data_IF_755908479722
#
_entry.id   IF_755908479722
#
_cell.length_a   1.000
_cell.length_b   1.000
_cell.length_c   1.000
_cell.angle_alpha   90.00
_cell.angle_beta   90.00
_cell.angle_gamma   90.00
#
_symmetry.space_group_name_H-M   'P 1'
#
loop_
_entity.id
_entity.type
_entity.pdbx_description
1 polymer ?
#
# COMPACT_ATOMS: atom_id res chain seq x y z
N UNK A 1 9.15 14.27 10.16
CA UNK A 1 9.52 14.28 11.12
C UNK A 1 9.20 13.14 12.30
N UNK A 2 10.03 11.99 12.55
CA UNK A 2 9.30 11.25 13.63
C UNK A 2 9.18 12.17 15.25
N UNK A 3 8.59 11.73 15.90
CA UNK A 3 9.11 11.23 17.02
C UNK A 3 9.95 11.46 18.18
N UNK A 4 10.77 12.70 18.36
CA UNK A 4 11.92 12.71 18.94
C UNK A 4 12.94 11.65 18.45
N UNK A 5 13.06 11.67 17.07
CA UNK A 5 13.80 10.93 16.34
C UNK A 5 14.28 12.12 15.24
N UNK A 6 15.77 11.71 14.69
CA UNK A 6 15.97 11.92 13.24
C UNK A 6 16.22 10.22 12.71
N UNK A 7 15.29 10.00 11.55
CA UNK A 7 15.30 9.37 10.42
C UNK A 7 16.20 9.16 9.12
N UNK A 8 16.88 8.80 8.75
CA UNK A 8 17.13 9.29 7.04
C UNK A 8 17.19 7.38 6.85
N UNK A 9 16.70 7.83 5.83
CA UNK A 9 16.01 6.57 4.65
C UNK A 9 16.07 7.10 3.07
N UNK A 10 16.88 5.86 2.58
CA UNK A 10 16.53 6.27 0.87
C UNK A 10 15.38 6.90 0.31
N UNK A 11 15.58 7.92 -0.43
CA UNK A 11 14.14 8.24 -0.96
C UNK A 11 13.01 7.58 -1.79
N UNK A 12 13.44 6.40 -2.51
CA UNK A 12 12.62 5.40 -2.89
C UNK A 12 12.04 4.59 -1.88
N UNK A 13 12.53 4.55 -0.91
CA UNK A 13 11.64 3.10 0.24
C UNK A 13 11.49 4.09 1.24
N UNK A 14 9.33 3.57 1.02
CA UNK A 14 8.90 4.36 1.89
C UNK A 14 8.05 2.79 2.66
N UNK A 15 6.70 3.07 3.50
CA UNK A 15 5.75 2.31 4.20
C UNK A 15 4.70 2.33 2.65
N UNK A 16 4.23 3.17 2.06
CA UNK A 16 3.22 3.28 0.83
C UNK A 16 3.24 2.15 0.64
N UNK A 17 4.86 2.25 -0.11
CA UNK A 17 5.48 1.37 -1.25
C UNK A 17 5.14 -0.14 -0.96
N UNK A 18 5.21 -0.65 0.12
CA UNK A 18 5.30 -1.57 1.31
C UNK A 18 4.13 -1.90 0.93
N UNK A 19 2.89 -1.19 1.28
CA UNK A 19 1.30 -1.48 1.25
C UNK A 19 0.89 -1.82 -0.35
N UNK A 20 1.80 -1.20 -1.14
CA UNK A 20 1.40 -1.38 -2.23
C UNK A 20 1.37 -3.12 -3.09
N UNK A 21 2.81 -3.00 -2.45
CA UNK A 21 3.50 -4.95 -2.68
C UNK A 21 2.76 -5.63 -2.21
N UNK A 22 1.96 -5.66 -0.58
CA UNK A 22 1.26 -6.35 -0.15
C UNK A 22 -0.45 -6.68 -0.58
N UNK A 23 -0.80 -5.24 -1.41
CA UNK A 23 -2.04 -5.44 -1.93
C UNK A 23 -1.59 -6.40 -3.28
N UNK A 24 -0.77 -5.98 -4.19
CA UNK A 24 -0.10 -6.47 -5.33
C UNK A 24 -0.51 -7.85 -5.57
N UNK A 25 0.40 -8.42 -4.52
CA UNK A 25 0.41 -9.94 -3.44
C UNK A 25 -0.49 -10.40 -3.32
N UNK A 26 -1.70 -9.76 -2.90
CA UNK A 26 -3.27 -10.35 -2.16
C UNK A 26 -4.29 -9.61 -2.99
N UNK A 27 -4.55 -9.75 -3.99
CA UNK A 27 -5.34 -8.93 -5.03
C UNK A 27 -6.89 -9.35 -4.64
N UNK A 28 -7.10 -10.50 -4.02
CA UNK A 28 -8.46 -11.28 -3.50
C UNK A 28 -8.69 -10.50 -1.74
N UNK A 29 -7.77 -9.77 -1.55
CA UNK A 29 -7.88 -9.09 -0.18
C UNK A 29 -9.57 -8.41 -0.21
N UNK A 30 -10.62 -8.59 0.84
CA UNK A 30 -11.82 -8.12 0.55
C UNK A 30 -11.81 -7.18 1.83
N UNK A 31 -11.27 -7.09 3.07
CA UNK A 31 -11.00 -6.41 4.38
C UNK A 31 -9.25 -6.00 4.46
N UNK A 32 -9.32 -4.06 4.36
CA UNK A 32 -8.13 -3.84 4.59
C UNK A 32 -8.00 -2.95 6.00
N UNK A 33 -7.30 -3.52 6.93
CA UNK A 33 -7.27 -2.47 7.92
C UNK A 33 -5.93 -2.01 8.60
N UNK A 34 -5.49 -0.73 8.55
CA UNK A 34 -4.07 0.01 8.23
C UNK A 34 -3.95 1.28 9.76
N UNK A 35 -3.50 0.65 10.47
CA UNK A 35 -3.27 1.68 11.71
C UNK A 35 -1.56 2.20 11.72
N UNK A 36 -1.90 3.49 11.94
CA UNK A 36 0.09 4.00 12.26
C UNK A 36 -0.45 5.19 12.78
N UNK A 37 0.75 5.89 13.54
CA UNK A 37 0.56 7.04 14.83
C UNK A 37 1.83 8.23 14.45
N UNK A 38 2.67 7.94 13.88
CA UNK A 38 3.62 9.03 12.79
C UNK A 38 3.97 9.20 11.38
N UNK A 39 4.38 10.39 11.58
CA UNK A 39 4.33 11.13 9.74
C UNK A 39 4.49 10.20 8.75
N UNK A 40 5.32 8.92 9.02
CA UNK A 40 5.65 8.26 8.12
C UNK A 40 4.54 7.26 7.74
N UNK A 41 3.23 7.27 8.55
CA UNK A 41 2.39 6.43 8.12
C UNK A 41 1.49 6.87 7.44
N UNK A 42 1.74 8.18 6.79
CA UNK A 42 0.69 9.15 5.95
C UNK A 42 0.88 8.65 4.76
N UNK A 43 2.39 7.96 4.33
CA UNK A 43 2.97 7.27 2.90
C UNK A 43 1.74 5.97 3.06
N UNK A 44 1.68 5.21 3.81
CA UNK A 44 0.93 4.07 4.03
C UNK A 44 -0.74 4.40 3.48
N UNK A 45 -1.06 5.53 4.03
CA UNK A 45 -3.22 5.97 4.14
C UNK A 45 -2.58 6.53 2.68
N UNK A 46 -1.83 7.71 2.18
CA UNK A 46 -1.80 7.69 0.78
C UNK A 46 -1.73 6.78 -0.11
N UNK A 47 -1.36 4.82 0.30
CA UNK A 47 -1.18 4.20 -0.87
C UNK A 47 -2.28 3.71 -0.43
N UNK A 48 -3.41 3.99 0.34
CA UNK A 48 -4.74 3.20 0.17
C UNK A 48 -5.51 4.09 0.18
N UNK A 49 -5.41 4.78 -0.99
CA UNK A 49 -6.31 6.17 -1.39
C UNK A 49 -6.60 5.87 -2.29
N UNK A 50 -7.25 3.96 -2.84
CA UNK A 50 -7.48 3.16 -4.11
C UNK A 50 -8.68 3.89 -5.11
N UNK A 51 -9.30 4.90 -4.32
CA UNK A 51 -11.08 4.93 -4.85
C UNK A 51 -11.13 6.55 -5.36
N UNK A 52 -10.72 7.13 -6.32
CA UNK A 52 -10.97 8.60 -6.30
C UNK A 52 -12.11 8.86 -6.72
N UNK A 53 -13.03 9.95 -6.83
CA UNK A 53 -14.56 10.20 -6.90
C UNK A 53 -14.98 9.49 -7.81
N UNK A 54 -16.04 8.83 -7.73
CA UNK A 54 -16.38 8.28 -8.86
C UNK A 54 -16.29 6.96 -9.31
N UNK A 55 -15.14 6.40 -8.88
CA UNK A 55 -14.64 4.90 -9.31
C UNK A 55 -14.99 3.87 -8.29
N UNK A 56 -15.52 3.06 -8.85
CA UNK A 56 -15.47 1.85 -7.87
C UNK A 56 -14.64 0.45 -7.46
N UNK A 57 -13.93 0.50 -9.13
CA UNK A 57 -12.78 -0.74 -9.08
C UNK A 57 -11.84 -0.28 -8.95
N UNK A 58 -10.56 -1.05 -8.05
CA UNK A 58 -9.31 -0.61 -7.76
C UNK A 58 -8.41 -1.81 -9.03
N UNK A 59 -7.72 -0.78 -9.58
CA UNK A 59 -6.42 -1.75 -10.25
C UNK A 59 -5.32 -1.18 -9.92
N UNK A 60 -4.22 -1.96 -9.65
CA UNK A 60 -2.95 -1.73 -9.10
C UNK A 60 -1.50 -2.31 -9.87
N UNK A 61 -1.11 -1.22 -10.83
CA UNK A 61 0.41 -1.21 -11.37
C UNK A 61 1.26 -2.07 -10.73
N UNK A 62 2.12 -3.18 -11.17
CA UNK A 62 3.15 -3.39 -10.27
C UNK A 62 4.55 -2.45 -9.82
N UNK A 63 4.09 -2.40 -8.56
CA UNK A 63 4.98 -1.50 -7.70
C UNK A 63 6.23 -1.51 -7.62
N UNK A 64 6.88 -0.61 -7.57
CA UNK A 64 8.62 -0.47 -7.75
C UNK A 64 9.22 -1.75 -6.37
N UNK A 65 8.65 -1.36 -5.75
CA UNK A 65 9.05 -2.72 -4.61
C UNK A 65 9.44 -4.32 -5.28
N UNK A 66 8.38 -4.37 -5.92
CA UNK A 66 7.97 -5.71 -6.98
C UNK A 66 8.92 -5.78 -7.67
N UNK A 67 8.94 -5.01 -8.91
CA UNK A 67 10.06 -5.33 -9.94
C UNK A 67 11.11 -4.83 -9.70
N UNK A 68 12.04 -4.20 -9.24
CA UNK A 68 13.13 -4.12 -8.63
C UNK A 68 13.77 -5.27 -7.70
N UNK A 69 13.24 -5.99 -6.93
CA UNK A 69 13.43 -7.02 -6.17
C UNK A 69 12.85 -8.61 -6.75
N UNK A 70 11.67 -8.66 -7.31
CA UNK A 70 11.18 -10.20 -7.72
C UNK A 70 11.71 -10.34 -9.42
N UNK A 71 12.93 -9.33 -9.65
CA UNK A 71 13.53 -9.67 -11.01
C UNK A 71 13.86 -11.30 -11.19
N UNK A 72 14.00 -12.23 -10.58
CA UNK A 72 14.75 -13.40 -10.78
C UNK A 72 13.45 -14.88 -10.78
N UNK A 73 12.84 -14.86 -9.98
CA UNK A 73 12.05 -15.68 -9.47
C UNK A 73 10.40 -16.05 -10.14
N UNK A 74 9.98 -15.64 -11.10
CA UNK A 74 8.76 -15.65 -12.10
C UNK A 74 9.15 -16.95 -13.07
N UNK A 75 8.53 -18.30 -13.17
CA UNK A 75 8.35 -18.86 -13.90
C UNK A 75 8.00 -18.37 -15.06
N UNK A 76 8.48 -18.41 -16.10
CA UNK A 76 7.78 -18.32 -17.69
C UNK A 76 6.29 -18.79 -17.87
N UNK A 77 5.55 -18.28 -18.25
CA UNK A 77 4.02 -18.40 -17.91
C UNK A 77 4.01 -19.43 -19.70
N UNK A 78 3.23 -20.11 -19.92
CA UNK A 78 3.75 -21.23 -21.29
C UNK A 78 3.28 -20.75 -22.35
N UNK A 79 2.61 -19.70 -22.55
CA UNK A 79 1.55 -18.93 -23.72
C UNK A 79 2.16 -17.68 -24.84
N UNK A 80 3.14 -17.69 -24.37
CA UNK A 80 4.12 -16.42 -25.78
C UNK A 80 5.42 -16.83 -25.93
N UNK A 81 5.76 -17.00 -27.44
CA UNK A 81 6.96 -16.87 -28.14
C UNK A 81 7.89 -15.39 -28.08
N UNK A 82 9.03 -15.74 -27.25
CA UNK A 82 10.42 -14.59 -27.37
C UNK A 82 9.42 -13.00 -28.20
N UNK A 83 10.17 -12.39 -26.92
CA UNK A 83 11.28 -10.34 -27.41
C UNK A 83 10.95 -10.24 -26.12
N UNK A 84 12.70 -10.42 -25.60
CA UNK A 84 13.25 -9.78 -24.52
C UNK A 84 12.83 -10.54 -23.38
N UNK A 85 13.49 -10.89 -22.29
CA UNK A 85 13.30 -10.79 -20.95
C UNK A 85 13.20 -10.81 -19.92
N UNK A 86 12.26 -9.29 -20.10
CA UNK A 86 11.66 -8.69 -18.82
C UNK A 86 10.93 -9.23 -18.14
N UNK A 87 10.79 -9.61 -16.96
CA UNK A 87 9.55 -9.56 -16.52
C UNK A 87 8.92 -8.99 -16.18
N UNK A 88 7.28 -9.36 -17.11
CA UNK A 88 5.83 -8.80 -17.22
C UNK A 88 5.55 -8.97 -15.79
N UNK A 89 5.11 -7.61 -14.92
CA UNK A 89 4.18 -7.77 -13.94
C UNK A 89 3.00 -7.02 -14.53
N UNK A 90 1.96 -7.55 -14.87
CA UNK A 90 1.08 -7.05 -15.24
C UNK A 90 0.29 -6.29 -14.34
N UNK A 91 -0.73 -5.37 -14.47
CA UNK A 91 -1.33 -4.68 -12.98
C UNK A 91 -2.97 -5.39 -13.18
N UNK A 92 -3.23 -5.93 -12.04
CA UNK A 92 -4.07 -6.53 -11.20
C UNK A 92 -5.10 -5.47 -10.60
N UNK A 93 -6.13 -6.30 -10.79
CA UNK A 93 -7.39 -5.94 -10.24
C UNK A 93 -7.61 -6.48 -8.88
N UNK A 94 -7.98 -5.45 -8.04
CA UNK A 94 -8.18 -5.86 -6.50
C UNK A 94 -9.76 -5.93 -6.25
N UNK A 95 -10.40 -7.06 -5.14
CA UNK A 95 -11.22 -7.46 -5.02
C UNK A 95 -11.72 -6.53 -3.70
N UNK A 96 -11.14 -6.01 -3.27
CA UNK A 96 -11.27 -4.55 -2.63
C UNK A 96 -12.09 -3.61 -2.89
N UNK A 97 -13.48 -3.38 -1.66
CA UNK A 97 -14.22 -2.36 -1.97
C UNK A 97 -13.98 -1.34 -0.82
N UNK A 98 -14.17 0.01 -1.76
CA UNK A 98 -14.03 1.19 -0.50
C UNK A 98 -14.13 0.86 0.77
N UNK A 99 -15.64 0.45 0.92
CA UNK A 99 -16.32 0.43 2.80
C UNK A 99 -15.18 -0.46 3.54
N UNK A 100 -14.69 -1.30 2.66
CA UNK A 100 -13.89 -2.43 3.49
C UNK A 100 -12.16 -1.67 3.95
N UNK A 101 -11.61 -0.68 3.28
CA UNK A 101 -10.49 0.08 3.85
C UNK A 101 -11.19 0.77 5.29
N UNK A 102 -10.19 0.59 5.97
CA UNK A 102 -9.99 1.01 7.50
C UNK A 102 -8.71 1.53 7.43
N UNK A 103 -8.12 3.09 7.37
CA UNK A 103 -7.36 3.33 7.46
C UNK A 103 -7.50 4.52 9.27
N UNK A 104 -6.39 4.15 10.00
CA UNK A 104 -6.88 4.46 11.44
C UNK A 104 -5.53 4.93 11.85
N UNK A 105 -5.60 6.88 12.39
CA UNK A 105 -4.77 7.45 13.01
C UNK A 105 -4.66 7.27 14.13
N UNK A 106 -3.02 7.18 14.87
CA UNK A 106 -2.95 6.85 16.20
C UNK A 106 -2.80 8.32 17.13
N UNK A 107 -3.32 9.02 17.21
CA UNK A 107 -3.37 10.38 17.66
C UNK A 107 -4.46 11.15 18.48
N UNK A 108 -4.90 11.99 18.82
CA UNK A 108 -5.46 13.42 18.82
C UNK A 108 -6.74 13.72 17.96
N UNK A 109 -7.70 13.94 18.00
CA UNK A 109 -8.49 14.21 16.78
C UNK A 109 -8.45 15.48 16.36
N UNK A 110 -7.27 16.48 16.61
CA UNK A 110 -6.85 17.40 16.09
C UNK A 110 -5.99 16.92 15.20
N UNK A 111 -5.29 15.59 14.99
CA UNK A 111 -4.10 15.37 14.12
C UNK A 111 -4.45 15.47 12.69
N UNK A 112 -3.68 16.31 12.29
CA UNK A 112 -4.11 16.54 10.67
C UNK A 112 -3.22 14.89 9.93
N UNK A 113 -4.25 13.84 9.32
CA UNK A 113 -4.13 13.02 8.73
C UNK A 113 -4.59 12.69 7.37
N UNK A 114 -4.03 11.81 6.49
CA UNK A 114 -5.07 11.40 5.55
C UNK A 114 -5.90 10.03 5.87
N UNK A 115 -5.24 9.75 7.19
CA UNK A 115 -6.87 8.30 7.59
C UNK A 115 -7.96 8.87 7.82
N UNK A 116 -8.85 7.80 7.60
CA UNK A 116 -10.71 8.31 7.35
C UNK A 116 -10.95 8.10 8.56
N UNK A 117 -10.24 7.30 9.68
CA UNK A 117 -10.53 7.43 11.24
C UNK A 117 -9.53 7.61 12.34
N UNK A 118 -9.74 7.94 13.41
CA UNK A 118 -8.57 7.91 14.58
C UNK A 118 -8.93 7.59 15.75
N UNK A 119 -7.84 6.87 16.34
CA UNK A 119 -8.06 6.52 17.55
C UNK A 119 -7.35 7.18 18.99
N UNK A 120 -7.22 7.56 20.09
CA UNK A 120 -6.83 8.13 21.09
C UNK A 120 -5.02 7.61 21.32
N UNK A 121 -5.12 5.98 21.49
CA UNK A 121 -4.28 5.50 22.42
C UNK A 121 -3.99 4.48 21.26
N UNK A 122 -2.80 4.13 21.46
CA UNK A 122 -2.28 2.24 20.33
C UNK A 122 -3.15 1.44 21.23
N UNK A 123 -3.40 1.33 22.80
CA UNK A 123 -4.38 0.63 23.47
C UNK A 123 -6.11 -0.08 23.09
N UNK A 124 -6.36 1.41 22.50
CA UNK A 124 -7.71 1.48 21.53
C UNK A 124 -7.96 0.25 19.83
N UNK A 125 -6.66 -0.01 19.77
CA UNK A 125 -6.42 -0.74 18.69
C UNK A 125 -6.53 -2.24 19.48
N UNK A 126 -5.74 -2.29 20.41
CA UNK A 126 -5.75 -4.15 20.39
C UNK A 126 -6.65 -4.54 21.48
#
# INVERSE_FOLDING_TARGET
>A
VGKKNLEVRPVAVNKGEIVKRILYRNPDSEFIFCAGDDKTDEDMFRALSLFPPGTTKATLDAPMSVTLIDGDDTPPSPSTPSESSWSTFPAVDLAIHKEAVFTTAVGHSSKRTLASWHVTTPQEIV
#
